data_IF_578443676604
#
_entry.id   IF_578443676604
#
_cell.length_a   1.000
_cell.length_b   1.000
_cell.length_c   1.000
_cell.angle_alpha   90.00
_cell.angle_beta   90.00
_cell.angle_gamma   90.00
#
_symmetry.space_group_name_H-M   'P 1'
#
loop_
_entity.id
_entity.type
_entity.pdbx_description
1 polymer ?
#
# COMPACT_ATOMS: atom_id res chain seq x y z
N UNK A 1 18.98 19.81 -40.60
CA UNK A 1 19.26 20.37 -39.42
C UNK A 1 18.11 19.86 -38.41
N UNK A 2 17.28 20.88 -38.69
CA UNK A 2 15.96 21.58 -37.59
C UNK A 2 15.07 20.09 -37.63
N UNK A 3 14.72 19.41 -38.94
CA UNK A 3 13.98 18.37 -38.43
C UNK A 3 14.52 16.76 -37.79
N UNK A 4 16.09 17.14 -37.97
CA UNK A 4 16.79 15.66 -37.23
C UNK A 4 16.95 16.39 -35.39
N UNK A 5 17.04 17.37 -35.46
CA UNK A 5 16.82 17.95 -33.93
C UNK A 5 15.75 17.61 -33.14
N UNK A 6 14.49 17.82 -34.11
CA UNK A 6 13.30 17.72 -33.48
C UNK A 6 12.75 16.49 -33.50
N UNK A 7 13.04 15.18 -34.34
CA UNK A 7 12.77 14.30 -34.75
C UNK A 7 13.64 13.31 -33.02
N UNK A 8 15.06 13.83 -32.66
CA UNK A 8 15.74 13.19 -31.77
C UNK A 8 15.21 13.23 -30.26
N UNK A 9 14.87 14.97 -30.09
CA UNK A 9 13.85 15.37 -28.93
C UNK A 9 12.56 14.26 -28.62
N UNK A 10 11.89 14.47 -30.06
CA UNK A 10 10.75 13.57 -29.66
C UNK A 10 10.79 12.37 -29.13
N UNK A 11 12.01 11.31 -29.80
CA UNK A 11 11.94 10.16 -29.61
C UNK A 11 12.62 10.14 -28.22
N UNK A 12 13.75 10.94 -27.62
CA UNK A 12 13.75 11.30 -25.90
C UNK A 12 12.89 11.45 -24.93
N UNK A 13 11.95 12.52 -26.23
CA UNK A 13 10.84 12.58 -24.75
C UNK A 13 10.14 11.29 -24.76
N UNK A 14 9.73 10.65 -25.88
CA UNK A 14 8.93 9.56 -26.02
C UNK A 14 9.75 8.30 -24.97
N UNK A 15 11.27 8.05 -24.95
CA UNK A 15 11.57 7.12 -24.02
C UNK A 15 11.52 7.41 -22.80
N UNK A 16 11.70 8.87 -22.33
CA UNK A 16 11.75 9.26 -20.99
C UNK A 16 10.05 8.66 -20.67
N UNK A 17 9.03 9.38 -21.45
CA UNK A 17 7.65 8.74 -20.97
C UNK A 17 7.68 7.19 -20.76
N UNK A 18 8.30 6.34 -21.70
CA UNK A 18 7.61 4.86 -21.96
C UNK A 18 8.04 4.44 -20.73
N UNK A 19 9.88 4.97 -20.10
CA UNK A 19 10.68 4.60 -18.96
C UNK A 19 10.22 5.00 -17.43
N UNK A 20 9.59 6.01 -17.68
CA UNK A 20 8.59 6.41 -16.69
C UNK A 20 6.99 5.54 -16.22
N UNK A 21 6.97 5.70 -17.25
CA UNK A 21 5.54 4.68 -17.29
C UNK A 21 5.38 2.93 -16.88
N UNK A 22 6.38 2.61 -17.12
CA UNK A 22 6.97 1.20 -16.36
C UNK A 22 7.48 1.14 -15.10
N UNK A 23 8.26 2.28 -14.67
CA UNK A 23 8.76 2.41 -13.51
C UNK A 23 7.57 2.62 -12.44
N UNK A 24 6.39 3.26 -12.80
CA UNK A 24 5.36 3.52 -12.10
C UNK A 24 4.40 2.33 -11.74
N UNK A 25 4.07 1.24 -13.15
CA UNK A 25 3.37 0.08 -13.59
C UNK A 25 4.40 -0.98 -12.35
N UNK A 26 5.49 -0.82 -12.42
CA UNK A 26 6.60 -1.59 -11.28
C UNK A 26 6.24 -1.29 -10.18
N UNK A 27 6.45 0.16 -9.86
CA UNK A 27 6.15 0.23 -8.21
C UNK A 27 5.13 0.13 -7.66
N UNK A 28 3.57 0.37 -8.81
CA UNK A 28 2.37 -0.33 -8.17
C UNK A 28 2.20 -1.35 -8.15
N UNK A 29 2.71 -2.48 -8.96
CA UNK A 29 3.16 -3.94 -8.34
C UNK A 29 3.84 -4.48 -7.26
N UNK A 30 4.73 -3.73 -7.24
CA UNK A 30 5.62 -4.26 -5.78
C UNK A 30 4.66 -3.66 -4.34
N UNK A 31 4.05 -2.93 -4.72
CA UNK A 31 3.24 -2.23 -3.77
C UNK A 31 1.82 -2.95 -3.46
N UNK A 32 1.17 -3.55 -4.24
CA UNK A 32 0.37 -4.49 -3.82
C UNK A 32 0.74 -6.15 -3.44
N UNK A 33 2.24 -6.14 -3.57
CA UNK A 33 2.68 -7.50 -3.85
C UNK A 33 2.99 -7.04 -2.27
N UNK A 34 3.90 -6.35 -1.65
CA UNK A 34 4.30 -5.88 -0.49
C UNK A 34 3.71 -6.06 0.86
N UNK A 35 2.40 -5.03 0.76
CA UNK A 35 1.54 -5.07 1.39
C UNK A 35 0.56 -5.83 2.27
N UNK A 36 0.35 -6.68 1.55
CA UNK A 36 -0.52 -8.16 1.54
C UNK A 36 0.16 -9.80 0.80
N UNK A 37 0.79 -10.14 1.85
CA UNK A 37 1.05 -11.22 1.13
C UNK A 37 0.61 -12.39 1.21
N UNK A 38 -0.51 -12.16 2.23
CA UNK A 38 -1.44 -13.66 2.11
C UNK A 38 -2.27 -14.44 1.00
N UNK A 39 -2.55 -15.44 1.19
CA UNK A 39 -3.49 -15.44 0.01
C UNK A 39 -4.70 -16.87 0.48
N UNK A 40 -5.48 -16.93 0.12
CA UNK A 40 -6.65 -18.12 0.62
C UNK A 40 -7.41 -17.49 1.84
N UNK A 41 -7.99 -18.76 2.30
CA UNK A 41 -8.56 -18.19 3.73
C UNK A 41 -9.74 -17.14 3.62
N UNK A 42 -10.62 -17.57 2.53
CA UNK A 42 -11.58 -16.52 2.03
C UNK A 42 -13.04 -16.89 2.81
N UNK A 43 -13.01 -18.01 3.53
CA UNK A 43 -14.25 -18.11 3.97
C UNK A 43 -13.71 -18.42 5.81
N UNK A 44 -14.77 -18.11 6.42
CA UNK A 44 -14.71 -18.52 7.83
C UNK A 44 -14.17 -19.53 8.35
N UNK A 45 -13.47 -19.96 9.10
CA UNK A 45 -12.44 -19.62 10.32
C UNK A 45 -11.63 -18.71 9.66
N UNK A 46 -11.08 -18.34 8.47
CA UNK A 46 -9.80 -18.07 7.56
C UNK A 46 -8.75 -18.52 8.12
N UNK A 47 -8.69 -19.55 8.19
CA UNK A 47 -7.16 -20.47 9.17
C UNK A 47 -6.47 -21.06 7.51
N UNK A 48 -6.83 -21.50 6.74
CA UNK A 48 -6.32 -22.10 5.47
C UNK A 48 -5.97 -21.46 4.75
N UNK A 49 -5.45 -19.99 5.11
CA UNK A 49 -4.49 -18.93 4.37
C UNK A 49 -2.97 -19.45 4.69
N UNK A 50 -2.53 -19.48 3.06
CA UNK A 50 -1.04 -18.91 3.00
C UNK A 50 -0.24 -17.86 2.96
N UNK A 51 1.21 -17.41 3.21
CA UNK A 51 1.73 -16.43 3.51
C UNK A 51 1.98 -15.47 4.91
N UNK A 52 3.03 -14.40 4.62
CA UNK A 52 3.37 -13.70 5.72
C UNK A 52 1.92 -12.41 6.37
N UNK A 53 1.54 -12.40 7.42
CA UNK A 53 0.51 -11.28 7.67
C UNK A 53 1.66 -10.36 8.06
N UNK A 54 0.74 -8.89 7.93
CA UNK A 54 1.39 -7.78 7.59
C UNK A 54 2.49 -7.92 8.91
N UNK A 55 3.46 -7.47 8.95
CA UNK A 55 4.33 -7.31 9.88
C UNK A 55 4.62 -5.58 10.15
N UNK A 56 3.58 -5.50 11.30
CA UNK A 56 3.35 -3.87 11.55
C UNK A 56 4.58 -3.11 12.49
N UNK A 57 5.45 -3.99 13.28
CA UNK A 57 6.46 -3.78 13.76
C UNK A 57 7.39 -2.69 12.80
N UNK A 58 7.20 -2.59 11.39
CA UNK A 58 8.33 -2.04 10.41
C UNK A 58 7.26 -0.95 10.00
N UNK A 59 5.90 -0.90 9.94
CA UNK A 59 5.39 0.48 9.53
C UNK A 59 5.70 1.46 10.75
N UNK A 60 5.89 2.67 10.01
CA UNK A 60 5.98 4.37 10.57
C UNK A 60 4.89 4.41 11.64
N UNK A 61 5.07 5.16 12.39
CA UNK A 61 3.88 5.62 13.80
C UNK A 61 3.72 6.96 12.86
N UNK A 62 2.08 7.08 12.98
CA UNK A 62 1.62 8.24 12.85
C UNK A 62 0.68 9.00 14.06
N UNK A 63 0.48 10.07 14.16
CA UNK A 63 -0.45 10.66 15.07
C UNK A 63 -1.86 9.98 15.18
N UNK A 64 -2.43 9.57 14.46
CA UNK A 64 -3.53 8.63 14.24
C UNK A 64 -3.56 6.91 14.24
N UNK A 65 -2.46 6.57 14.02
CA UNK A 65 -1.97 5.17 13.71
C UNK A 65 -0.76 4.22 13.29
N UNK A 66 -0.69 4.21 11.97
CA UNK A 66 0.61 3.15 11.40
C UNK A 66 0.43 3.79 10.06
N UNK A 67 1.39 3.99 9.02
CA UNK A 67 1.99 4.05 7.75
C UNK A 67 2.78 2.90 6.83
N UNK A 68 2.30 2.40 6.10
CA UNK A 68 3.17 1.26 5.44
C UNK A 68 4.02 2.18 4.46
N UNK A 69 4.99 2.52 4.27
CA UNK A 69 5.85 2.84 2.63
C UNK A 69 5.61 1.96 1.55
N UNK A 70 5.16 2.87 0.61
CA UNK A 70 5.27 2.23 -0.63
C UNK A 70 6.25 2.76 -1.57
N UNK A 71 6.63 2.27 -2.50
CA UNK A 71 7.18 2.94 -3.67
C UNK A 71 5.78 4.12 -4.10
N UNK A 72 5.27 3.59 -4.71
CA UNK A 72 4.03 4.57 -4.87
C UNK A 72 2.74 4.91 -4.50
N UNK A 73 2.70 4.08 -3.68
CA UNK A 73 1.20 4.16 -2.97
C UNK A 73 1.68 3.77 -1.07
N UNK A 74 1.76 4.96 -0.33
CA UNK A 74 1.28 4.57 1.15
C UNK A 74 0.18 4.51 1.68
N UNK A 75 -0.04 3.31 2.60
CA UNK A 75 -1.18 3.17 3.20
C UNK A 75 -0.67 3.49 4.66
N UNK A 76 -2.15 4.49 4.65
CA UNK A 76 -2.03 4.95 5.79
C UNK A 76 -3.10 3.73 6.73
N UNK A 77 -3.17 3.88 7.98
CA UNK A 77 -3.59 3.13 8.88
C UNK A 77 -4.29 3.45 10.00
N UNK A 78 -5.46 4.32 10.14
CA UNK A 78 -6.40 5.00 11.24
C UNK A 78 -6.19 3.56 12.12
N UNK A 79 -5.68 4.18 13.58
CA UNK A 79 -5.34 2.96 14.81
C UNK A 79 -7.11 2.80 15.86
N UNK A 80 -7.74 3.99 15.22
CA UNK A 80 -8.60 4.43 16.17
C UNK A 80 -10.22 3.66 15.41
N UNK A 81 -10.42 4.08 14.07
CA UNK A 81 -11.42 3.98 13.26
C UNK A 81 -11.16 2.33 12.57
N UNK A 82 -9.80 1.84 12.02
CA UNK A 82 -9.53 1.18 11.82
C UNK A 82 -9.56 0.99 9.64
N UNK A 83 -9.76 2.51 9.61
CA UNK A 83 -9.97 3.30 8.44
C UNK A 83 -8.03 2.91 7.45
N UNK A 84 -8.29 2.14 6.54
CA UNK A 84 -7.45 2.32 5.62
C UNK A 84 -7.67 3.41 4.14
N UNK A 85 -6.50 4.54 4.23
CA UNK A 85 -6.25 5.70 3.35
C UNK A 85 -5.22 5.52 2.40
N UNK A 86 -5.09 5.20 1.13
CA UNK A 86 -4.26 5.46 0.30
C UNK A 86 -3.81 6.85 -0.01
N UNK A 87 -2.52 7.00 0.64
CA UNK A 87 -1.80 8.12 -0.22
C UNK A 87 -1.17 8.13 -1.65
N UNK A 88 -1.00 8.65 -2.36
CA UNK A 88 -0.68 8.30 -3.42
C UNK A 88 0.16 10.11 -4.49
N UNK A 89 1.13 9.99 -3.95
CA UNK A 89 1.80 11.64 -4.30
C UNK A 89 1.29 12.77 -3.71
N UNK A 90 1.34 12.11 -2.09
CA UNK A 90 0.05 13.15 -1.80
C UNK A 90 -0.93 13.25 -1.60
N UNK A 91 -1.86 12.92 -2.15
CA UNK A 91 -3.19 12.81 -2.59
C UNK A 91 -3.86 11.20 -1.21
N UNK A 92 -4.60 11.89 -0.69
CA UNK A 92 -5.11 10.73 0.34
C UNK A 92 -6.11 10.27 -0.24
N UNK A 93 -6.30 9.31 -0.30
CA UNK A 93 -7.49 8.73 -0.44
C UNK A 93 -8.31 7.13 0.02
N UNK A 94 -9.47 7.99 1.01
CA UNK A 94 -10.12 6.75 1.33
C UNK A 94 -10.87 5.76 1.04
N UNK A 95 -10.50 4.30 1.66
CA UNK A 95 -10.56 2.90 0.49
C UNK A 95 -11.48 2.36 1.29
N UNK A 96 -11.56 1.76 2.34
CA UNK A 96 -12.55 1.01 3.52
C UNK A 96 -11.71 0.55 4.76
N UNK A 97 -12.24 0.02 5.79
CA UNK A 97 -11.86 -0.22 7.28
C UNK A 97 -11.61 -1.81 6.57
N UNK A 98 -10.89 -2.74 7.62
CA UNK A 98 -10.45 -3.69 7.58
C UNK A 98 -11.56 -4.78 7.38
N UNK A 99 -11.24 -6.03 6.47
CA UNK A 99 -12.10 -6.99 6.10
C UNK A 99 -12.27 -7.71 7.90
N UNK A 100 -13.53 -8.52 7.84
CA UNK A 100 -13.14 -9.80 8.79
C UNK A 100 -12.29 -10.11 8.55
N UNK A 101 -11.68 -10.99 7.77
CA UNK A 101 -10.27 -11.84 6.93
C UNK A 101 -9.28 -11.03 7.91
N UNK A 102 -9.12 -10.08 7.17
CA UNK A 102 -8.06 -9.07 7.71
C UNK A 102 -8.03 -8.81 9.86
N UNK A 103 -8.93 -8.98 9.78
CA UNK A 103 -9.05 -8.71 11.61
C UNK A 103 -8.46 -10.20 11.91
N UNK A 104 -8.62 -10.93 11.21
CA UNK A 104 -8.31 -12.08 12.07
C UNK A 104 -7.07 -12.82 11.49
N UNK A 105 -6.44 -12.47 10.63
CA UNK A 105 -4.96 -12.54 10.11
C UNK A 105 -4.57 -12.14 10.34
N UNK A 106 -4.61 -11.08 9.99
CA UNK A 106 -3.44 -9.84 9.97
C UNK A 106 -3.52 -9.05 11.85
N UNK A 107 -4.61 -9.36 12.19
CA UNK A 107 -4.87 -8.89 13.86
C UNK A 107 -4.64 -7.51 14.07
N UNK A 108 -4.77 -6.30 13.38
CA UNK A 108 -4.27 -4.93 13.30
C UNK A 108 -5.10 -4.37 14.80
N UNK A 109 -5.43 -4.40 15.15
CA UNK A 109 -6.29 -4.25 16.72
C UNK A 109 -5.00 -4.84 17.83
N UNK A 110 -4.64 -5.74 17.71
CA UNK A 110 -3.14 -6.28 18.90
C UNK A 110 -2.19 -5.03 18.12
N UNK A 111 -1.53 -5.11 17.36
CA UNK A 111 -1.08 -4.01 16.74
C UNK A 111 -0.88 -2.91 17.23
N UNK A 112 -2.16 -2.20 17.12
CA UNK A 112 -2.07 -0.95 17.52
C UNK A 112 -2.55 -0.54 18.82
N UNK A 113 -2.96 -1.45 20.14
CA UNK A 113 -2.74 -1.42 20.89
C UNK A 113 -1.37 -1.77 21.99
N UNK A 114 -0.22 -2.51 20.88
CA UNK A 114 0.74 -2.86 21.33
C UNK A 114 2.02 -1.48 21.22
N UNK A 115 0.97 -0.24 20.54
CA UNK A 115 1.51 1.06 20.12
C UNK A 115 1.02 2.45 20.91
N UNK A 116 -0.13 1.54 22.15
CA UNK A 116 -0.83 2.71 22.52
C UNK A 116 -1.62 3.19 22.58
N UNK A 117 -2.32 2.66 20.94
CA UNK A 117 -3.79 3.25 20.36
C UNK A 117 -4.94 2.34 20.87
N UNK A 118 -5.82 3.15 21.37
CA UNK A 118 -7.20 2.92 21.84
C UNK A 118 -7.82 2.37 20.67
N UNK A 119 -8.25 1.05 19.37
CA UNK A 119 -8.77 0.50 18.48
C UNK A 119 -10.22 0.14 19.05
N UNK A 120 -11.43 0.96 17.95
CA UNK A 120 -12.51 0.43 18.50
C UNK A 120 -13.37 0.18 17.62
N UNK A 121 -12.88 0.00 16.34
CA UNK A 121 -13.34 -0.93 15.30
C UNK A 121 -13.00 -2.78 15.60
#
# INVERSE_FOLDING_TARGET
MLRQCRRVLLYGFALIGVLATLALLAGLALDVRGFDQTRGGHETPYTDYRGEPIRWERLDLTDTGMVYRGYVVDVLIDCSSGMITFDMFGVEIPWREFSPRALVIHDPRTACREREFQPVF
#
